data_IF_640926651205
#
_entry.id   IF_640926651205
#
_cell.length_a   1.000
_cell.length_b   1.000
_cell.length_c   1.000
_cell.angle_alpha   90.00
_cell.angle_beta   90.00
_cell.angle_gamma   90.00
#
_symmetry.space_group_name_H-M   'P 1'
#
loop_
_entity.id
_entity.type
_entity.pdbx_description
1 polymer ?
#
# COMPACT_ATOMS: atom_id res chain seq x y z
N UNK A 1 -15.16 -0.30 22.51
CA UNK A 1 -15.25 -0.79 21.67
C UNK A 1 -13.51 -1.84 21.72
N UNK A 2 -13.78 -3.02 21.43
CA UNK A 2 -12.18 -4.05 21.46
C UNK A 2 -12.51 -4.51 19.79
N UNK A 3 -10.95 -4.19 19.37
CA UNK A 3 -10.40 -4.53 17.75
C UNK A 3 -9.47 -5.23 17.70
N UNK A 4 -9.47 -6.61 16.50
CA UNK A 4 -8.06 -7.31 16.77
C UNK A 4 -8.01 -7.33 15.28
N UNK A 5 -6.74 -6.66 15.25
CA UNK A 5 -6.53 -6.58 13.96
C UNK A 5 -5.13 -8.08 13.51
N UNK A 6 -6.00 -8.72 12.08
CA UNK A 6 -5.04 -10.11 12.39
C UNK A 6 -4.23 -9.91 10.61
N UNK A 7 -2.66 -10.26 10.38
CA UNK A 7 -2.19 -10.04 9.41
C UNK A 7 -0.86 -10.87 9.48
N UNK A 8 -0.58 -11.34 8.14
CA UNK A 8 0.71 -12.34 7.84
C UNK A 8 1.87 -11.45 7.57
N UNK A 9 1.53 -10.40 7.48
CA UNK A 9 2.91 -8.83 7.59
C UNK A 9 3.33 -8.09 8.80
N UNK A 10 4.11 -7.78 8.93
CA UNK A 10 4.79 -7.16 10.12
C UNK A 10 3.99 -6.04 10.11
N UNK A 11 3.43 -5.62 11.45
CA UNK A 11 2.77 -4.02 11.50
C UNK A 11 3.25 -3.21 11.06
N UNK A 12 4.36 -2.96 11.55
CA UNK A 12 5.69 -1.99 11.30
C UNK A 12 7.19 -2.11 9.73
N UNK A 13 6.37 -3.19 8.37
CA UNK A 13 6.54 -3.29 7.63
C UNK A 13 6.48 -1.59 6.75
N UNK A 14 7.90 -1.25 6.59
CA UNK A 14 8.06 0.39 6.10
C UNK A 14 7.86 0.04 4.46
N UNK A 15 7.53 -0.86 4.01
CA UNK A 15 7.66 -1.48 2.45
C UNK A 15 5.79 -1.32 1.86
N UNK A 16 5.05 -1.92 2.73
CA UNK A 16 3.66 -1.91 3.22
C UNK A 16 3.25 -1.19 2.62
N UNK A 17 2.51 -0.37 1.71
CA UNK A 17 1.56 0.61 2.17
C UNK A 17 -0.10 0.05 2.35
N UNK A 18 -0.02 -0.87 2.41
CA UNK A 18 -1.05 -1.97 2.92
C UNK A 18 -1.27 -1.65 4.41
N UNK A 19 -0.07 -2.18 5.04
CA UNK A 19 0.24 -2.20 5.95
C UNK A 19 0.55 -0.68 7.31
N UNK A 20 0.82 -0.14 6.53
CA UNK A 20 1.13 1.44 6.72
C UNK A 20 -0.56 2.07 7.27
N UNK A 21 -1.28 2.14 6.07
CA UNK A 21 -2.59 2.42 6.53
C UNK A 21 -3.22 1.73 7.73
N UNK A 22 -3.04 0.42 7.71
CA UNK A 22 -3.79 -0.49 8.77
C UNK A 22 -2.77 -0.08 10.35
N UNK A 23 -1.97 0.49 10.55
CA UNK A 23 -0.77 0.52 11.47
C UNK A 23 -1.97 2.23 11.72
N UNK A 24 -2.09 2.86 10.80
CA UNK A 24 -2.88 4.08 11.05
C UNK A 24 -3.86 4.17 11.35
N UNK A 25 -4.93 2.95 10.87
CA UNK A 25 -6.27 2.47 11.76
C UNK A 25 -6.32 2.18 12.62
N UNK A 26 -5.32 1.32 13.10
CA UNK A 26 -5.27 1.21 14.38
C UNK A 26 -5.33 1.67 15.39
N UNK A 27 -4.05 2.88 15.29
CA UNK A 27 -3.85 3.97 15.78
C UNK A 27 -5.13 5.49 16.33
N UNK A 28 -5.75 5.36 15.11
CA UNK A 28 -7.01 6.12 15.09
C UNK A 28 -7.87 5.67 15.80
N UNK A 29 -8.11 4.21 15.96
CA UNK A 29 -9.10 3.48 16.89
C UNK A 29 -8.56 3.85 18.27
N UNK A 30 -7.70 3.38 18.65
CA UNK A 30 -6.59 3.84 20.20
C UNK A 30 -6.98 5.20 20.40
N UNK A 31 -6.78 6.23 19.70
CA UNK A 31 -7.40 7.48 20.14
C UNK A 31 -8.33 8.06 20.17
N UNK A 32 -8.62 7.41 19.73
CA UNK A 32 -10.91 7.30 20.15
C UNK A 32 -11.15 6.36 21.06
N UNK A 33 -10.21 5.95 21.79
CA UNK A 33 -10.80 5.62 22.68
C UNK A 33 -11.38 3.84 23.16
N UNK A 34 -10.72 3.27 21.86
CA UNK A 34 -11.09 2.03 22.03
C UNK A 34 -10.03 0.70 22.01
N UNK A 35 -9.95 0.03 22.16
CA UNK A 35 -8.63 -0.91 22.41
C UNK A 35 -8.33 -1.78 21.76
N UNK A 36 -7.25 -2.28 20.82
CA UNK A 36 -6.79 -2.15 19.75
C UNK A 36 -5.63 -3.24 19.96
N UNK A 37 -5.55 -4.67 19.69
CA UNK A 37 -4.58 -5.65 19.40
C UNK A 37 -4.41 -6.32 18.22
N UNK A 38 -2.71 -6.33 17.87
CA UNK A 38 -2.64 -6.79 16.61
C UNK A 38 -1.86 -8.25 16.65
N UNK A 39 -2.40 -8.92 15.94
CA UNK A 39 -1.59 -10.46 15.49
C UNK A 39 -1.16 -10.11 13.89
N UNK A 40 0.74 -10.62 14.35
CA UNK A 40 0.82 -10.09 13.07
C UNK A 40 2.09 -11.53 12.89
N UNK A 41 3.23 -11.62 11.47
CA UNK A 41 4.10 -12.03 11.29
C UNK A 41 5.42 -11.38 11.68
N UNK A 42 6.30 -11.94 11.12
CA UNK A 42 7.58 -11.19 10.99
C UNK A 42 8.11 -10.88 9.19
N UNK A 43 7.17 -11.14 8.71
CA UNK A 43 7.15 -11.26 7.19
C UNK A 43 7.38 -9.62 6.87
N UNK A 44 8.01 -9.25 5.59
CA UNK A 44 7.70 -7.78 4.82
C UNK A 44 7.31 -8.51 3.61
N UNK A 45 6.94 -7.24 2.93
CA UNK A 45 6.25 -7.34 1.64
C UNK A 45 7.32 -7.19 -0.04
N UNK A 46 8.69 -6.81 0.91
CA UNK A 46 9.52 -6.85 -0.20
C UNK A 46 10.36 -7.17 0.99
N UNK A 47 11.59 -7.22 0.05
CA UNK A 47 13.30 -8.13 0.92
C UNK A 47 13.93 -6.26 0.95
N UNK A 48 13.93 -6.79 2.55
CA UNK A 48 14.71 -5.62 3.15
C UNK A 48 16.38 -6.20 4.05
N UNK A 49 17.35 -5.09 3.97
CA UNK A 49 18.64 -5.59 4.17
C UNK A 49 18.51 -5.40 5.42
N UNK A 50 17.74 -5.52 6.48
CA UNK A 50 17.74 -5.98 8.55
C UNK A 50 16.83 -7.20 8.28
N UNK A 51 17.32 -7.68 9.39
CA UNK A 51 16.38 -8.71 10.09
C UNK A 51 15.61 -8.40 10.91
N UNK A 52 14.20 -8.92 11.06
CA UNK A 52 13.33 -8.39 12.19
C UNK A 52 13.37 -7.95 13.46
N UNK A 53 14.89 -8.82 14.10
CA UNK A 53 15.33 -8.18 15.21
C UNK A 53 16.08 -7.10 15.05
N UNK A 54 16.86 -6.95 13.90
CA UNK A 54 17.26 -5.38 14.10
C UNK A 54 16.45 -4.42 13.65
N UNK A 55 15.20 -4.53 13.09
CA UNK A 55 13.87 -4.13 12.68
C UNK A 55 13.36 -3.97 14.10
N UNK A 56 12.95 -3.96 14.66
CA UNK A 56 11.81 -4.23 16.15
C UNK A 56 13.01 -3.27 17.00
N UNK A 57 14.40 -3.80 16.82
CA UNK A 57 15.06 -2.65 17.79
C UNK A 57 15.44 -1.48 17.57
N UNK A 58 14.92 -1.01 16.26
CA UNK A 58 14.93 0.45 15.93
C UNK A 58 13.65 1.12 15.89
N UNK A 59 13.03 0.09 16.19
CA UNK A 59 11.55 0.89 17.06
C UNK A 59 11.19 1.45 18.26
N UNK A 60 12.67 1.53 19.29
CA UNK A 60 12.72 1.90 20.33
C UNK A 60 11.23 1.80 21.47
N UNK A 61 10.91 0.17 21.12
CA UNK A 61 9.87 0.17 21.85
C UNK A 61 10.30 -1.59 23.03
N UNK A 62 9.96 -1.57 24.43
CA UNK A 62 10.27 -2.60 24.92
C UNK A 62 9.39 -3.74 24.33
N UNK A 63 10.40 -4.69 24.16
CA UNK A 63 9.86 -6.26 23.45
C UNK A 63 10.30 -7.41 24.36
N UNK A 64 8.61 -7.80 25.04
CA UNK A 64 8.94 -9.39 25.79
C UNK A 64 9.47 -10.43 24.53
N UNK A 65 10.08 -10.94 24.73
CA UNK A 65 10.20 -12.67 24.10
C UNK A 65 9.67 -13.61 24.40
N UNK A 66 9.01 -14.23 24.00
CA UNK A 66 8.54 -15.50 24.50
C UNK A 66 8.80 -16.90 23.59
N UNK A 67 8.89 -18.15 24.27
CA UNK A 67 9.12 -19.61 23.26
C UNK A 67 10.68 -19.97 23.87
N UNK A 68 11.08 -21.27 22.99
CA UNK A 68 12.07 -21.70 22.89
C UNK A 68 12.91 -21.13 23.24
N UNK A 69 14.17 -20.99 23.85
CA UNK A 69 15.44 -20.78 23.98
C UNK A 69 16.34 -21.47 22.56
N UNK A 70 17.00 -21.30 21.52
CA UNK A 70 17.62 -21.46 20.40
C UNK A 70 18.28 -23.25 21.42
N UNK A 71 17.89 -23.81 20.85
CA UNK A 71 18.37 -25.22 21.35
C UNK A 71 19.72 -25.46 19.95
N UNK A 72 20.96 -25.57 20.47
CA UNK A 72 22.04 -25.82 20.48
C UNK A 72 22.07 -26.89 19.72
N UNK A 73 22.20 -26.62 18.35
CA UNK A 73 22.57 -27.41 17.16
C UNK A 73 23.33 -28.73 17.76
N UNK A 74 22.90 -29.57 18.45
CA UNK A 74 23.94 -31.36 18.40
C UNK A 74 23.51 -31.74 17.06
N UNK A 75 24.82 -31.78 16.69
CA UNK A 75 24.76 -33.09 15.72
C UNK A 75 24.47 -34.68 16.02
N UNK A 76 23.39 -34.73 15.10
CA UNK A 76 22.68 -36.12 15.00
C UNK A 76 21.71 -36.48 14.17
N UNK A 77 21.93 -36.99 13.13
CA UNK A 77 21.11 -37.51 12.45
C UNK A 77 19.92 -37.94 13.04
N UNK A 78 18.36 -36.77 13.21
CA UNK A 78 17.08 -37.64 13.83
C UNK A 78 16.22 -37.20 12.76
N UNK A 79 16.01 -38.58 12.02
CA UNK A 79 14.44 -37.84 10.88
C UNK A 79 13.22 -37.92 11.81
N UNK A 80 12.85 -36.86 11.58
CA UNK A 80 11.19 -35.99 11.74
C UNK A 80 11.39 -35.55 13.86
N UNK A 81 11.91 -34.85 13.83
CA UNK A 81 11.73 -33.68 14.67
C UNK A 81 10.73 -32.92 14.45
N UNK A 82 9.56 -32.54 15.05
CA UNK A 82 8.62 -31.08 14.80
C UNK A 82 9.66 -30.25 14.83
N UNK A 83 9.28 -29.64 13.90
CA UNK A 83 9.81 -28.04 13.77
C UNK A 83 10.09 -27.28 15.15
N UNK A 84 11.15 -26.31 15.58
CA UNK A 84 11.12 -26.04 16.91
C UNK A 84 9.86 -24.69 16.76
N UNK A 85 9.43 -24.21 18.06
CA UNK A 85 7.98 -23.06 17.86
C UNK A 85 8.65 -22.01 17.52
N UNK A 86 8.45 -21.18 16.99
CA UNK A 86 8.88 -20.23 16.67
C UNK A 86 8.62 -19.09 18.17
N UNK A 87 9.98 -18.09 17.97
CA UNK A 87 9.52 -17.03 19.30
C UNK A 87 8.53 -15.91 18.71
N UNK A 88 8.04 -15.48 19.93
CA UNK A 88 6.74 -14.73 19.67
C UNK A 88 7.38 -13.45 20.77
N UNK A 89 7.47 -12.06 19.84
CA UNK A 89 7.61 -10.91 20.59
C UNK A 89 6.09 -10.51 20.71
N UNK A 90 5.95 -9.91 22.07
CA UNK A 90 5.24 -8.69 22.55
C UNK A 90 5.06 -7.58 22.90
N UNK A 91 5.11 -6.89 22.29
CA UNK A 91 5.32 -5.21 22.67
C UNK A 91 4.13 -3.92 22.35
N UNK A 92 4.02 -2.61 22.43
CA UNK A 92 3.00 -1.71 22.58
C UNK A 92 3.54 -0.97 21.48
N UNK A 93 2.98 -0.33 20.49
CA UNK A 93 3.52 0.33 19.30
C UNK A 93 2.58 1.63 18.85
N UNK A 94 2.69 2.48 18.86
CA UNK A 94 1.41 3.42 18.67
C UNK A 94 -0.09 3.11 19.79
N UNK A 95 0.52 3.17 21.42
CA UNK A 95 -0.58 2.71 21.95
C UNK A 95 -1.30 1.06 21.72
N UNK A 96 -1.03 0.73 20.59
CA UNK A 96 -1.53 -0.66 20.25
C UNK A 96 -0.49 -1.75 21.01
N UNK A 97 -1.50 -3.09 20.97
CA UNK A 97 -1.06 -4.42 21.98
C UNK A 97 -0.62 -5.08 20.51
N UNK A 98 0.74 -5.38 20.56
CA UNK A 98 1.51 -6.39 19.40
C UNK A 98 1.65 -7.38 19.74
N UNK A 99 1.02 -8.74 19.05
CA UNK A 99 1.95 -9.92 19.24
C UNK A 99 2.43 -10.53 18.02
N UNK A 100 3.27 -10.48 17.70
CA UNK A 100 4.24 -10.60 16.41
C UNK A 100 4.84 -12.26 16.51
N UNK A 101 4.60 -13.49 15.59
CA UNK A 101 4.84 -14.35 15.69
C UNK A 101 6.38 -14.52 14.68
N UNK A 102 7.73 -14.36 15.35
CA UNK A 102 8.66 -14.73 14.46
C UNK A 102 9.05 -15.59 13.68
N UNK A 103 8.10 -15.81 12.13
CA UNK A 103 8.54 -17.04 11.10
C UNK A 103 9.71 -16.79 10.92
N UNK A 104 10.14 -18.21 10.75
CA UNK A 104 11.71 -18.89 10.05
C UNK A 104 12.55 -17.52 8.42
N UNK A 105 11.33 -17.34 8.08
CA UNK A 105 11.50 -16.44 6.89
C UNK A 105 10.59 -15.19 7.17
N UNK A 106 11.79 -13.89 6.95
CA UNK A 106 10.99 -12.54 6.86
C UNK A 106 11.15 -11.85 5.52
N UNK A 107 11.42 -12.94 4.46
CA UNK A 107 11.61 -12.25 2.74
C UNK A 107 10.14 -12.85 2.56
N UNK A 108 9.85 -13.08 0.99
CA UNK A 108 8.63 -13.16 0.02
C UNK A 108 8.17 -14.73 0.33
N UNK A 109 8.69 -15.48 1.82
CA UNK A 109 8.41 -16.62 1.83
C UNK A 109 7.30 -16.54 2.94
N UNK A 110 5.64 -17.13 2.93
CA UNK A 110 4.99 -17.56 3.52
C UNK A 110 5.14 -18.52 4.63
N UNK A 111 4.33 -18.57 5.87
CA UNK A 111 4.60 -19.18 7.06
C UNK A 111 3.63 -20.73 6.71
N UNK A 112 4.62 -21.83 7.01
CA UNK A 112 4.72 -23.06 7.04
C UNK A 112 3.23 -23.89 7.70
N UNK A 113 3.58 -24.49 7.66
CA UNK A 113 2.06 -25.35 8.41
C UNK A 113 1.95 -25.38 10.17
N UNK A 114 3.74 -25.71 10.26
CA UNK A 114 3.78 -25.40 11.93
C UNK A 114 3.25 -24.22 12.73
N UNK A 115 3.85 -23.04 11.31
CA UNK A 115 3.76 -21.81 11.75
C UNK A 115 2.54 -21.17 11.92
N UNK A 116 1.44 -21.47 10.80
CA UNK A 116 0.05 -21.43 10.91
C UNK A 116 -0.64 -21.96 11.71
N UNK A 117 0.19 -23.21 12.66
CA UNK A 117 -1.08 -23.70 13.47
C UNK A 117 -0.53 -22.95 15.15
N UNK A 118 0.79 -22.42 15.08
CA UNK A 118 1.19 -21.29 16.00
C UNK A 118 0.62 -20.38 15.90
N UNK A 119 0.17 -19.58 15.07
CA UNK A 119 -0.17 -18.63 14.98
C UNK A 119 -1.70 -18.87 15.20
N UNK A 120 -2.14 -19.86 14.65
CA UNK A 120 -3.67 -19.94 15.37
C UNK A 120 -3.73 -20.18 16.63
N UNK A 121 -3.05 -20.69 17.29
CA UNK A 121 -3.01 -20.79 18.64
C UNK A 121 -2.95 -20.06 19.38
N UNK A 122 -2.45 -19.26 19.19
CA UNK A 122 -1.84 -17.60 19.72
C UNK A 122 -3.06 -16.70 19.19
N UNK A 123 -3.90 -17.07 18.12
CA UNK A 123 -5.39 -16.67 17.58
C UNK A 123 -5.88 -16.62 18.81
N UNK A 124 -6.09 -17.87 19.25
CA UNK A 124 -7.28 -18.50 20.33
C UNK A 124 -6.68 -17.52 21.35
N UNK A 125 -6.01 -17.74 21.88
CA UNK A 125 -5.48 -17.54 23.20
C UNK A 125 -5.99 -16.17 23.47
N UNK A 126 -5.33 -15.11 22.47
CA UNK A 126 -6.51 -14.02 22.37
C UNK A 126 -7.28 -13.73 22.62
N UNK A 127 -7.98 -14.64 21.71
CA UNK A 127 -10.01 -14.68 21.63
C UNK A 127 -10.35 -15.02 22.98
N UNK A 128 -9.70 -15.62 23.63
CA UNK A 128 -10.21 -16.14 24.50
C UNK A 128 -9.90 -14.91 26.09
N UNK A 129 -8.62 -14.13 25.97
CA UNK A 129 -8.34 -13.40 26.85
C UNK A 129 -9.06 -11.76 26.75
N UNK A 130 -9.01 -11.62 25.05
CA UNK A 130 -9.15 -10.12 24.67
C UNK A 130 -10.75 -10.16 24.53
N UNK A 131 -11.25 -11.51 24.00
CA UNK A 131 -12.76 -11.13 23.12
C UNK A 131 -13.29 -9.87 22.49
N UNK A 132 -12.36 -9.24 21.40
CA UNK A 132 -12.87 -8.64 20.67
C UNK A 132 -14.34 -8.53 19.89
N UNK A 133 -15.09 -7.09 20.33
CA UNK A 133 -15.97 -7.35 19.47
C UNK A 133 -15.89 -7.50 17.81
N UNK A 134 -14.64 -6.70 17.16
CA UNK A 134 -14.65 -6.90 15.82
C UNK A 134 -13.11 -7.63 15.62
N UNK A 135 -13.07 -8.75 14.59
CA UNK A 135 -11.77 -8.79 13.77
C UNK A 135 -11.44 -8.90 12.35
N UNK A 136 -10.77 -7.63 12.19
CA UNK A 136 -10.47 -7.40 11.23
C UNK A 136 -9.00 -7.55 10.34
N UNK A 137 -9.23 -8.30 9.36
CA UNK A 137 -8.23 -9.01 8.14
C UNK A 137 -7.86 -8.57 7.26
N UNK A 138 -7.35 -8.67 6.53
CA UNK A 138 -6.56 -8.20 5.03
C UNK A 138 -5.84 -9.17 4.56
N UNK A 139 -5.85 -9.50 3.27
CA UNK A 139 -5.11 -10.93 2.26
C UNK A 139 -5.85 -12.27 2.67
N UNK A 140 -5.94 -12.92 1.63
CA UNK A 140 -6.48 -14.14 1.40
C UNK A 140 -5.09 -15.40 1.95
N UNK A 141 -4.06 -14.96 2.63
CA UNK A 141 -3.45 -16.70 3.48
C UNK A 141 -4.23 -17.70 3.87
N UNK A 142 -4.21 -18.77 3.97
CA UNK A 142 -5.06 -19.92 4.40
C UNK A 142 -4.90 -19.11 6.38
N UNK A 143 -3.91 -19.14 6.34
CA UNK A 143 -3.81 -18.53 8.38
C UNK A 143 -4.95 -17.76 8.41
N UNK A 144 -4.92 -16.60 7.69
CA UNK A 144 -6.01 -15.51 7.67
C UNK A 144 -7.42 -15.32 7.75
N UNK A 145 -7.51 -16.86 6.73
CA UNK A 145 -9.01 -17.14 6.54
C UNK A 145 -9.29 -18.12 7.65
N UNK A 146 -8.58 -18.97 8.04
CA UNK A 146 -8.46 -19.88 9.17
C UNK A 146 -8.99 -18.91 10.64
N UNK A 147 -8.25 -18.10 10.55
CA UNK A 147 -9.11 -16.75 11.81
C UNK A 147 -9.45 -16.70 11.72
N UNK A 148 -10.22 -15.81 10.62
CA UNK A 148 -11.66 -15.37 10.41
C UNK A 148 -12.89 -15.94 10.53
N UNK A 149 -12.09 -17.46 10.25
CA UNK A 149 -13.54 -19.00 10.25
C UNK A 149 -13.67 -18.54 12.55
N UNK A 150 -12.50 -18.97 12.67
CA UNK A 150 -12.61 -19.33 14.09
C UNK A 150 -13.17 -17.59 14.78
N UNK A 151 -13.18 -16.56 14.00
CA UNK A 151 -13.59 -15.62 14.90
C UNK A 151 -14.81 -15.74 15.33
N UNK A 152 -15.38 -15.78 13.62
CA UNK A 152 -16.68 -15.59 13.24
C UNK A 152 -17.50 -16.85 13.72
N UNK A 153 -16.82 -18.01 13.69
CA UNK A 153 -17.20 -19.25 14.90
C UNK A 153 -17.63 -19.23 16.83
N UNK A 154 -16.95 -17.81 16.85
CA UNK A 154 -17.50 -17.30 17.91
C UNK A 154 -18.28 -16.54 18.28
N UNK A 155 -18.85 -15.70 16.99
CA UNK A 155 -19.99 -14.99 16.92
C UNK A 155 -19.20 -13.44 17.07
N UNK A 156 -17.70 -12.99 16.76
CA UNK A 156 -17.34 -12.25 16.53
C UNK A 156 -17.43 -11.53 15.07
N UNK A 157 -17.86 -9.87 15.20
CA UNK A 157 -18.20 -9.32 13.46
C UNK A 157 -16.47 -9.54 13.07
N UNK A 158 -17.04 -9.65 11.69
CA UNK A 158 -15.49 -10.08 11.08
C UNK A 158 -15.36 -9.17 9.60
N UNK A 159 -14.09 -8.43 9.16
CA UNK A 159 -14.50 -7.33 8.59
C UNK A 159 -13.20 -7.83 7.80
N UNK A 160 -13.30 -7.83 6.53
CA UNK A 160 -12.24 -7.62 5.40
C UNK A 160 -12.10 -6.90 4.67
N UNK A 161 -10.50 -6.47 4.25
CA UNK A 161 -9.99 -5.34 3.72
C UNK A 161 -9.22 -5.68 2.28
N UNK A 162 -10.43 -5.56 1.60
CA UNK A 162 -9.92 -5.57 -0.07
C UNK A 162 -9.06 -4.33 -0.69
N UNK A 163 -7.91 -4.95 -0.58
CA UNK A 163 -6.45 -3.74 -1.07
C UNK A 163 -6.03 -3.94 -2.61
N UNK A 164 -6.49 -4.66 -3.31
CA UNK A 164 -6.47 -4.98 -4.38
C UNK A 164 -7.51 -6.15 -5.60
N UNK A 165 -6.98 -6.31 -6.74
CA UNK A 165 -7.75 -7.05 -7.11
C UNK A 165 -7.35 -8.44 -6.68
N UNK A 166 -8.13 -9.41 -7.63
CA UNK A 166 -8.08 -11.05 -7.61
C UNK A 166 -8.43 -11.93 -6.38
N UNK A 167 -9.22 -11.15 -5.89
CA UNK A 167 -10.20 -11.66 -4.83
C UNK A 167 -11.99 -12.46 -5.11
N UNK A 168 -11.93 -13.01 -6.68
CA UNK A 168 -12.66 -13.01 -7.17
C UNK A 168 -13.69 -14.46 -6.71
N UNK A 169 -12.77 -15.58 -5.86
CA UNK A 169 -13.87 -16.80 -4.98
C UNK A 169 -14.24 -16.50 -3.96
N UNK A 170 -15.65 -16.20 -4.37
CA UNK A 170 -16.74 -16.14 -2.98
C UNK A 170 -16.38 -17.00 -1.61
N UNK A 171 -15.48 -18.01 -1.61
CA UNK A 171 -14.86 -18.56 -0.44
C UNK A 171 -13.99 -17.96 0.45
N UNK A 172 -13.31 -16.72 -0.21
CA UNK A 172 -12.35 -15.82 0.84
C UNK A 172 -13.46 -15.14 1.93
N UNK A 173 -14.96 -15.12 1.71
CA UNK A 173 -15.92 -14.07 2.34
C UNK A 173 -16.72 -15.20 3.53
N UNK A 174 -16.46 -16.23 3.20
CA UNK A 174 -17.10 -17.53 3.89
C UNK A 174 -17.80 -17.18 5.41
N UNK A 175 -16.94 -16.54 5.83
CA UNK A 175 -16.77 -16.44 7.32
C UNK A 175 -16.60 -14.85 7.65
N UNK A 176 -17.14 -13.77 6.71
CA UNK A 176 -16.88 -12.62 6.91
C UNK A 176 -17.65 -11.93 6.75
N UNK A 177 -18.42 -10.98 7.91
CA UNK A 177 -19.71 -10.23 7.84
C UNK A 177 -19.64 -8.74 7.09
N UNK A 178 -18.74 -8.35 6.60
CA UNK A 178 -18.56 -6.74 6.12
C UNK A 178 -17.27 -6.78 5.29
N UNK A 179 -16.89 -6.26 4.26
CA UNK A 179 -16.38 -6.09 3.42
C UNK A 179 -16.10 -4.40 3.05
N UNK A 180 -14.53 -3.77 3.23
CA UNK A 180 -14.51 -2.57 2.99
C UNK A 180 -13.31 -2.52 1.95
N UNK A 181 -13.39 -1.33 0.58
CA UNK A 181 -12.25 -1.31 -0.14
C UNK A 181 -11.34 -0.45 -0.45
N UNK A 182 -10.44 -0.19 -0.89
CA UNK A 182 -9.29 0.63 -0.91
C UNK A 182 -9.90 2.11 -1.66
N UNK A 183 -10.66 1.67 -2.49
CA UNK A 183 -11.72 2.81 -3.44
C UNK A 183 -12.84 1.89 -4.01
N UNK A 184 -13.79 3.08 -4.52
CA UNK A 184 -14.99 3.16 -5.31
C UNK A 184 -14.90 1.91 -6.77
N UNK A 185 -13.47 2.34 -7.60
CA UNK A 185 -12.93 1.74 -8.40
C UNK A 185 -13.11 0.27 -8.26
N UNK A 186 -12.29 -0.62 -6.97
CA UNK A 186 -12.14 -1.69 -6.05
C UNK A 186 -13.31 -2.45 -6.21
N UNK A 187 -14.23 -1.47 -5.51
CA UNK A 187 -15.57 -2.10 -5.18
C UNK A 187 -16.51 -2.34 -6.44
N UNK A 188 -16.69 -1.87 -7.48
CA UNK A 188 -17.21 -1.87 -8.91
C UNK A 188 -16.85 -3.16 -8.97
N UNK A 189 -15.52 -3.28 -9.47
CA UNK A 189 -15.08 -4.04 -10.20
C UNK A 189 -15.43 -5.91 -9.27
N UNK A 190 -15.20 -5.73 -8.26
CA UNK A 190 -15.81 -6.86 -7.36
C UNK A 190 -17.42 -7.14 -7.33
N UNK A 191 -18.04 -6.16 -7.30
CA UNK A 191 -19.43 -6.15 -7.75
C UNK A 191 -19.55 -7.12 -8.82
N UNK A 192 -19.09 -6.48 -9.97
CA UNK A 192 -19.55 -6.43 -11.83
C UNK A 192 -18.93 -7.93 -11.64
N UNK A 193 -17.64 -8.36 -11.02
CA UNK A 193 -17.42 -9.81 -11.07
C UNK A 193 -17.91 -10.93 -10.26
N UNK A 194 -17.79 -10.99 -8.87
CA UNK A 194 -18.29 -11.68 -8.20
C UNK A 194 -19.68 -11.48 -7.47
N UNK A 195 -20.43 -10.19 -7.84
CA UNK A 195 -21.35 -9.90 -6.93
C UNK A 195 -21.32 -9.32 -5.50
N UNK A 196 -19.71 -9.05 -4.95
CA UNK A 196 -19.25 -8.81 -3.83
C UNK A 196 -19.60 -7.49 -3.71
N UNK A 197 -20.67 -6.62 -2.30
CA UNK A 197 -20.59 -5.79 -1.63
C UNK A 197 -20.13 -5.36 -0.86
N UNK A 198 -19.51 -4.22 -1.08
CA UNK A 198 -18.01 -3.56 -0.05
C UNK A 198 -18.64 -2.35 0.10
N UNK A 199 -17.91 -1.62 1.19
CA UNK A 199 -17.97 -0.32 1.60
C UNK A 199 -16.43 0.35 1.09
N UNK A 200 -16.82 1.23 -0.25
CA UNK A 200 -15.18 1.92 -0.36
C UNK A 200 -15.39 2.63 0.96
N UNK A 201 -13.63 2.76 1.03
CA UNK A 201 -13.25 3.82 2.14
C UNK A 201 -11.75 3.61 2.02
N UNK A 202 -11.09 5.12 1.15
CA UNK A 202 -9.98 5.15 0.96
C UNK A 202 -8.74 5.12 2.37
N UNK A 203 -7.65 4.59 2.07
CA UNK A 203 -6.79 4.17 2.83
C UNK A 203 -6.16 5.35 3.58
N UNK A 204 -6.41 5.00 4.91
CA UNK A 204 -5.49 6.31 6.01
C UNK A 204 -4.40 6.94 5.52
N UNK A 205 -3.91 7.42 5.35
CA UNK A 205 -2.68 8.57 4.95
C UNK A 205 -2.53 9.19 6.23
N UNK A 206 -1.10 8.78 6.93
CA UNK A 206 -0.61 9.33 7.70
C UNK A 206 0.27 11.04 7.50
N UNK A 207 -0.49 11.87 7.28
CA UNK A 207 0.09 13.47 7.29
C UNK A 207 1.79 14.45 7.57
N UNK A 208 2.09 13.10 8.74
CA UNK A 208 2.81 13.76 9.68
C UNK A 208 4.42 12.61 8.85
N UNK A 209 3.87 11.59 8.45
CA UNK A 209 5.11 11.30 7.23
C UNK A 209 5.60 11.81 6.12
N UNK A 210 4.23 12.37 5.54
CA UNK A 210 3.97 12.64 3.60
C UNK A 210 4.50 14.17 3.62
N UNK A 211 3.66 15.52 4.67
CA UNK A 211 3.88 16.76 4.72
C UNK A 211 5.72 16.97 4.59
N UNK A 212 5.88 17.64 3.18
CA UNK A 212 7.35 18.09 3.09
C UNK A 212 7.13 19.60 3.26
N UNK A 213 8.44 19.92 3.57
CA UNK A 213 9.23 21.39 3.04
C UNK A 213 9.13 21.90 1.88
N UNK A 214 8.72 22.97 1.09
CA UNK A 214 8.29 23.83 -0.30
C UNK A 214 9.26 24.52 -1.27
N UNK A 215 10.62 24.63 -0.31
CA UNK A 215 11.50 25.49 -0.77
C UNK A 215 12.20 25.21 -1.78
N UNK A 216 12.69 24.08 -1.74
CA UNK A 216 13.57 23.14 -2.58
C UNK A 216 12.84 22.25 -3.63
N UNK A 217 11.51 22.17 -4.16
CA UNK A 217 11.14 21.41 -5.15
C UNK A 217 11.36 21.72 -6.59
N UNK A 218 12.52 21.03 -7.18
CA UNK A 218 12.88 21.41 -8.25
C UNK A 218 12.58 20.10 -9.17
N UNK A 219 11.89 18.38 -8.89
CA UNK A 219 12.52 17.59 -9.61
C UNK A 219 10.89 17.00 -10.41
N UNK A 220 10.63 16.45 -11.15
CA UNK A 220 10.07 16.01 -12.17
C UNK A 220 10.35 13.99 -11.49
N UNK A 221 9.19 13.58 -10.80
CA UNK A 221 9.62 12.34 -9.66
C UNK A 221 8.90 11.26 -10.52
N UNK A 222 9.38 10.39 -10.57
CA UNK A 222 8.71 9.05 -10.40
C UNK A 222 9.41 7.66 -9.75
N UNK A 223 8.13 7.14 -8.69
CA UNK A 223 8.37 6.25 -7.63
C UNK A 223 8.53 4.78 -7.93
N UNK A 224 9.09 4.42 -7.84
CA UNK A 224 8.61 2.49 -8.10
C UNK A 224 9.00 2.23 -9.55
N UNK A 225 10.28 2.19 -10.09
CA UNK A 225 10.33 1.58 -11.43
C UNK A 225 10.11 0.19 -11.60
N UNK A 226 8.83 -0.36 -11.62
CA UNK A 226 8.65 -1.35 -12.31
C UNK A 226 7.81 -1.06 -13.39
N UNK A 227 7.92 -2.46 -13.82
CA UNK A 227 6.82 -2.46 -14.96
C UNK A 227 5.36 -2.33 -14.95
N UNK A 228 4.67 -2.85 -13.92
CA UNK A 228 3.32 -2.21 -13.41
C UNK A 228 3.06 -0.59 -13.06
N UNK A 229 4.59 0.24 -12.60
CA UNK A 229 4.34 1.25 -12.43
C UNK A 229 4.41 2.04 -13.95
N UNK A 230 4.72 1.17 -14.88
CA UNK A 230 4.69 1.98 -16.31
C UNK A 230 6.00 2.73 -16.66
N UNK A 231 6.79 1.61 -15.86
CA UNK A 231 8.10 2.05 -16.03
C UNK A 231 9.10 2.38 -17.84
N UNK A 232 8.30 1.34 -18.91
CA UNK A 232 8.85 1.72 -20.41
C UNK A 232 8.00 2.90 -20.64
N UNK A 233 7.14 4.00 -20.64
CA UNK A 233 6.20 4.70 -20.83
C UNK A 233 7.48 5.81 -20.28
N UNK A 234 7.50 5.70 -18.97
CA UNK A 234 8.52 6.94 -17.90
C UNK A 234 9.71 6.76 -19.17
N UNK A 235 10.31 5.64 -19.00
CA UNK A 235 11.91 5.36 -20.04
C UNK A 235 11.69 6.08 -20.93
N UNK A 236 10.87 6.35 -22.01
CA UNK A 236 10.72 7.09 -23.03
C UNK A 236 10.24 8.53 -22.81
N UNK A 237 9.38 9.12 -21.85
CA UNK A 237 9.15 10.13 -21.77
C UNK A 237 10.34 11.05 -20.91
N UNK A 238 11.43 9.99 -20.52
CA UNK A 238 12.53 10.26 -19.77
C UNK A 238 13.95 11.26 -21.05
N UNK A 239 14.05 9.67 -21.54
CA UNK A 239 14.63 10.34 -22.82
C UNK A 239 14.56 11.47 -23.78
N UNK A 240 12.98 11.78 -23.87
CA UNK A 240 12.18 12.91 -24.53
C UNK A 240 13.10 14.07 -24.01
N UNK A 241 12.61 13.99 -22.82
CA UNK A 241 12.94 15.50 -21.96
C UNK A 241 14.80 15.41 -21.79
N UNK A 242 15.19 14.45 -21.46
CA UNK A 242 16.78 14.34 -21.64
C UNK A 242 17.52 15.08 -23.05
N UNK A 243 16.89 14.67 -23.89
CA UNK A 243 17.10 15.05 -25.26
C UNK A 243 16.77 16.48 -25.60
N UNK A 244 15.34 16.50 -25.18
CA UNK A 244 14.76 18.26 -25.63
C UNK A 244 14.58 19.27 -24.82
N UNK A 245 14.81 18.65 -23.15
CA UNK A 245 14.66 19.55 -21.90
C UNK A 245 15.61 19.23 -21.41
N UNK A 246 16.69 19.59 -21.28
CA UNK A 246 18.01 19.23 -20.71
C UNK A 246 18.00 20.60 -19.10
N UNK A 247 16.80 20.93 -19.08
CA UNK A 247 16.53 22.34 -18.26
C UNK A 247 15.49 21.89 -17.03
N UNK A 248 15.22 20.51 -17.13
CA UNK A 248 13.55 19.78 -16.39
C UNK A 248 14.69 18.28 -15.73
N UNK A 249 15.00 18.48 -14.52
CA UNK A 249 15.84 18.03 -13.86
C UNK A 249 14.68 16.20 -12.99
N UNK A 250 15.35 15.16 -13.31
CA UNK A 250 14.06 14.24 -13.24
C UNK A 250 15.12 12.95 -11.86
N UNK A 251 14.15 12.82 -11.23
CA UNK A 251 14.29 12.08 -9.74
C UNK A 251 13.60 10.63 -9.95
N UNK A 252 14.11 9.64 -9.73
CA UNK A 252 13.44 8.13 -10.19
C UNK A 252 14.23 7.73 -8.73
N UNK A 253 12.89 7.54 -7.74
CA UNK A 253 13.07 7.05 -6.30
C UNK A 253 12.95 5.34 -6.60
N UNK A 254 13.99 4.88 -5.73
CA UNK A 254 13.79 3.79 -5.85
C UNK A 254 13.14 2.66 -4.36
N UNK A 255 12.06 2.31 -5.24
CA UNK A 255 11.29 1.66 -3.90
C UNK A 255 10.61 0.01 -4.22
N UNK A 256 10.74 -0.96 -4.03
CA UNK A 256 10.56 -2.04 -4.36
C UNK A 256 11.27 -2.61 -5.34
N UNK A 257 11.90 -1.76 -6.20
CA UNK A 257 12.92 -1.87 -7.08
C UNK A 257 14.08 -1.05 -7.53
N UNK A 258 15.17 -1.62 -7.92
CA UNK A 258 16.33 -0.48 -8.31
C UNK A 258 15.77 -0.12 -9.52
N UNK A 259 17.15 1.71 -9.69
CA UNK A 259 16.68 2.05 -11.24
C UNK A 259 18.01 1.32 -11.75
N UNK A 260 18.98 0.68 -11.39
CA UNK A 260 20.10 0.81 -12.09
C UNK A 260 19.98 -0.55 -13.42
N UNK A 261 18.54 -1.01 -13.36
CA UNK A 261 17.89 -1.63 -15.23
C UNK A 261 17.70 -0.62 -16.29
N UNK A 262 17.16 0.30 -15.60
CA UNK A 262 16.82 1.72 -16.53
C UNK A 262 18.23 1.67 -17.73
N UNK A 263 19.33 1.36 -17.24
CA UNK A 263 20.50 1.51 -17.45
C UNK A 263 20.75 0.43 -18.93
N UNK A 264 19.97 -0.95 -18.95
CA UNK A 264 19.69 -2.04 -19.65
C UNK A 264 18.96 -1.70 -20.67
N UNK A 265 17.76 -0.57 -20.74
CA UNK A 265 16.56 -0.09 -21.60
C UNK A 265 17.40 -0.35 -23.00
N UNK A 266 17.08 -1.80 -23.77
CA UNK A 266 17.06 -1.00 -25.12
C UNK A 266 16.78 0.01 -25.88
N UNK A 267 17.00 1.27 -26.37
CA UNK A 267 16.93 2.05 -27.38
C UNK A 267 16.86 3.38 -26.31
N UNK A 268 17.25 3.40 -25.66
CA UNK A 268 17.62 4.58 -24.43
C UNK A 268 19.16 4.76 -23.59
N UNK A 269 19.55 5.41 -23.72
CA UNK A 269 20.96 5.96 -23.20
C UNK A 269 20.82 6.43 -21.73
N UNK A 270 20.68 6.81 -20.79
CA UNK A 270 20.61 7.76 -19.63
C UNK A 270 21.50 8.25 -19.62
N UNK A 271 23.24 7.32 -19.25
CA UNK A 271 24.24 8.09 -19.19
C UNK A 271 24.70 9.13 -19.91
N UNK A 272 23.86 10.02 -21.25
CA UNK A 272 23.66 10.44 -21.63
C UNK A 272 22.84 12.11 -20.70
N UNK A 273 22.11 12.06 -20.12
CA UNK A 273 21.15 12.96 -19.39
C UNK A 273 21.99 12.73 -17.85
N UNK A 274 22.79 13.93 -17.59
CA UNK A 274 23.17 13.79 -15.98
C UNK A 274 22.33 14.72 -16.07
N UNK A 275 21.33 15.30 -16.19
CA UNK A 275 19.87 15.58 -15.24
C UNK A 275 18.87 14.72 -14.82
N UNK A 276 19.04 13.50 -14.88
CA UNK A 276 18.32 12.34 -14.64
C UNK A 276 18.90 11.47 -13.69
N UNK A 277 18.68 10.96 -12.46
CA UNK A 277 19.01 11.17 -11.30
C UNK A 277 18.17 10.22 -10.68
N UNK A 278 19.73 9.27 -10.11
CA UNK A 278 18.37 7.92 -9.08
C UNK A 278 18.60 7.92 -7.63
N UNK A 279 17.31 8.48 -6.93
CA UNK A 279 17.65 8.26 -5.22
C UNK A 279 17.44 6.84 -4.77
N UNK A 280 18.07 6.94 -3.46
CA UNK A 280 18.15 5.49 -2.95
C UNK A 280 16.45 5.37 -2.03
N UNK A 281 16.00 4.34 -2.06
CA UNK A 281 14.85 4.29 -0.85
C UNK A 281 15.32 4.75 0.26
N UNK A 282 13.97 5.88 0.43
CA UNK A 282 13.63 7.03 1.52
C UNK A 282 12.94 6.21 2.47
N UNK A 283 13.41 6.30 3.81
CA UNK A 283 12.66 5.99 4.58
C UNK A 283 10.66 6.47 5.00
N UNK A 284 10.77 7.91 4.68
CA UNK A 284 9.44 8.72 4.74
C UNK A 284 9.32 9.07 3.30
N UNK A 285 7.91 9.19 3.06
CA UNK A 285 7.62 9.92 1.63
C UNK A 285 7.65 11.31 1.47
N UNK A 286 8.17 12.21 2.39
CA UNK A 286 8.11 13.57 3.09
C UNK A 286 9.15 13.78 2.63
N UNK A 287 10.57 13.08 2.32
CA UNK A 287 11.93 12.77 2.31
C UNK A 287 12.20 13.24 0.19
N UNK A 288 11.54 12.73 -0.04
CA UNK A 288 11.16 13.19 -1.57
C UNK A 288 10.50 13.56 -2.14
N UNK A 289 9.04 14.30 -1.49
CA UNK A 289 8.32 15.26 -1.77
C UNK A 289 8.98 16.45 -1.53
N UNK A 290 9.71 16.55 -0.43
CA UNK A 290 10.55 17.98 -0.85
C UNK A 290 10.95 18.37 -1.86
N UNK A 291 11.82 17.21 -2.44
CA UNK A 291 12.53 17.69 -3.91
C UNK A 291 11.51 17.48 -4.88
N UNK A 292 10.21 17.06 -4.80
CA UNK A 292 9.35 17.15 -5.81
C UNK A 292 8.57 18.19 -6.27
N UNK A 293 8.73 18.37 -7.87
CA UNK A 293 8.29 19.85 -8.23
C UNK A 293 6.69 19.06 -9.04
N UNK A 294 7.00 17.63 -9.96
CA UNK A 294 5.84 17.46 -10.41
C UNK A 294 6.05 16.19 -10.48
N UNK A 295 4.92 15.48 -9.76
CA UNK A 295 4.85 14.04 -9.47
C UNK A 295 4.33 13.11 -10.59
N UNK A 296 5.33 11.72 -11.34
CA UNK A 296 4.51 10.94 -12.46
C UNK A 296 3.78 9.65 -12.13
N UNK A 297 2.81 9.51 -12.15
CA UNK A 297 2.52 8.19 -11.83
C UNK A 297 1.44 7.42 -13.36
N UNK A 298 2.37 6.86 -14.19
CA UNK A 298 2.16 6.43 -15.28
C UNK A 298 2.07 5.14 -15.57
N UNK A 299 1.28 4.51 -14.59
CA UNK A 299 1.08 3.36 -13.96
C UNK A 299 0.23 2.56 -15.40
N UNK A 300 0.35 1.27 -15.65
CA UNK A 300 -0.16 0.31 -16.69
C UNK A 300 -0.94 -0.61 -16.07
N UNK A 301 -0.81 -1.23 -15.27
CA UNK A 301 -1.70 -1.76 -14.27
C UNK A 301 -3.04 -0.84 -13.55
N UNK A 302 -4.51 -1.99 -13.57
CA UNK A 302 -5.05 -0.99 -12.75
C UNK A 302 -4.93 -0.97 -11.26
N UNK A 303 -4.39 0.54 -11.07
CA UNK A 303 -4.26 1.27 -9.27
C UNK A 303 -5.49 0.65 -8.51
N UNK A 304 -4.84 0.27 -7.57
CA UNK A 304 -6.43 -0.44 -6.21
C UNK A 304 -6.67 0.94 -5.74
N UNK A 305 -5.29 2.19 -5.44
CA UNK A 305 -5.24 3.28 -5.16
C UNK A 305 -4.93 4.16 -5.22
N UNK A 306 -3.29 4.03 -5.88
CA UNK A 306 -2.90 5.15 -6.03
C UNK A 306 -2.02 6.42 -4.70
N UNK A 307 -2.25 5.72 -3.66
CA UNK A 307 -1.64 6.10 -2.60
C UNK A 307 -0.58 7.27 -2.99
N UNK A 308 0.73 7.41 -3.64
CA UNK A 308 1.55 7.98 -3.95
C UNK A 308 1.16 9.71 -4.79
N UNK A 309 0.00 9.44 -5.75
CA UNK A 309 -0.70 10.21 -6.06
C UNK A 309 -1.08 11.14 -5.01
N UNK A 310 -2.29 10.39 -4.69
CA UNK A 310 -2.89 11.55 -3.09
C UNK A 310 -1.49 11.68 -2.32
N UNK A 311 -0.74 11.61 -2.01
CA UNK A 311 0.39 12.22 -1.26
C UNK A 311 1.13 13.31 -1.81
N UNK A 312 1.11 13.18 -3.15
CA UNK A 312 1.38 14.05 -3.74
C UNK A 312 0.33 15.53 -3.91
N UNK A 313 -1.00 14.80 -3.82
CA UNK A 313 -1.94 16.04 -4.10
C UNK A 313 -1.62 16.93 -2.35
N UNK A 314 -1.52 16.02 -0.92
CA UNK A 314 -1.23 16.44 0.02
C UNK A 314 -0.20 17.66 0.37
N UNK A 315 0.61 17.45 -0.88
CA UNK A 315 1.95 18.22 -0.92
C UNK A 315 1.18 19.63 -1.99
N UNK A 316 0.27 19.56 -2.41
CA UNK A 316 0.15 20.67 -3.63
C UNK A 316 1.31 20.32 -4.64
N UNK A 317 1.46 19.02 -4.41
CA UNK A 317 2.33 18.77 -6.12
C UNK A 317 1.52 18.11 -6.84
N UNK A 318 1.46 18.75 -7.93
CA UNK A 318 0.88 18.23 -9.47
C UNK A 318 1.06 17.32 -9.94
N UNK A 319 0.19 15.81 -9.71
CA UNK A 319 0.09 14.61 -10.32
C UNK A 319 0.00 15.13 -11.73
N UNK A 320 0.35 13.80 -12.03
CA UNK A 320 0.20 13.62 -13.80
C UNK A 320 0.17 12.40 -13.63
N UNK A 321 -0.98 11.59 -13.49
CA UNK A 321 -1.32 9.89 -13.81
C UNK A 321 -2.18 9.52 -15.10
N UNK A 322 -1.77 8.37 -15.01
CA UNK A 322 -2.71 7.25 -16.44
C UNK A 322 -3.84 7.40 -15.96
N UNK A 323 -4.87 6.62 -16.83
CA UNK A 323 -5.99 6.60 -16.67
C UNK A 323 -6.38 4.88 -16.44
N UNK A 324 -5.85 4.74 -15.70
CA UNK A 324 -6.01 3.09 -14.94
C UNK A 324 -6.04 2.88 -13.44
N UNK A 325 -7.32 2.09 -13.28
CA UNK A 325 -8.03 2.18 -11.77
C UNK A 325 -8.31 2.75 -11.34
N UNK A 326 -8.13 3.34 -9.83
CA UNK A 326 -8.53 4.30 -9.40
C UNK A 326 -7.91 5.77 -9.37
N UNK A 327 -6.56 5.89 -10.36
CA UNK A 327 -5.96 6.65 -10.59
C UNK A 327 -6.93 8.60 -11.24
N UNK A 328 -7.78 7.97 -11.62
CA UNK A 328 -8.70 8.99 -12.48
C UNK A 328 -9.20 9.75 -10.94
N UNK A 329 -10.08 8.93 -10.21
CA UNK A 329 -10.81 9.06 -9.31
C UNK A 329 -10.10 9.50 -7.82
N UNK A 330 -8.59 9.37 -7.23
CA UNK A 330 -7.87 9.88 -6.51
C UNK A 330 -7.44 11.55 -6.93
N UNK A 331 -7.56 11.79 -8.30
CA UNK A 331 -6.94 13.38 -8.70
C UNK A 331 -8.26 13.72 -8.93
N UNK A 332 -9.16 13.65 -8.42
CA UNK A 332 -10.72 14.15 -8.55
C UNK A 332 -11.02 14.39 -10.10
N UNK A 333 -10.75 14.07 -10.90
CA UNK A 333 -10.63 13.63 -12.20
C UNK A 333 -9.98 14.48 -13.14
N UNK A 334 -9.48 15.34 -14.38
CA UNK A 334 -8.59 16.31 -15.05
C UNK A 334 -8.75 17.13 -14.85
N UNK A 335 -7.64 17.76 -14.74
CA UNK A 335 -7.52 19.05 -14.60
C UNK A 335 -8.34 20.10 -15.33
N UNK A 336 -8.51 19.80 -16.23
CA UNK A 336 -9.55 20.88 -17.35
C UNK A 336 -11.11 20.50 -16.97
N UNK A 337 -11.20 19.43 -15.82
CA UNK A 337 -12.54 19.21 -15.77
C UNK A 337 -12.90 19.71 -14.15
N UNK A 338 -11.94 20.70 -13.42
CA UNK A 338 -11.57 21.02 -11.90
C UNK A 338 -10.90 19.73 -11.25
N UNK A 339 -10.49 18.81 -11.49
CA UNK A 339 -9.54 18.07 -10.95
C UNK A 339 -8.12 18.27 -10.04
N UNK A 340 -7.35 17.55 -9.76
CA UNK A 340 -6.44 18.50 -9.38
C UNK A 340 -4.97 17.52 -9.79
N UNK A 341 -5.53 17.09 -10.95
CA UNK A 341 -4.49 16.87 -11.48
C UNK A 341 -4.47 16.12 -13.04
N UNK A 342 -3.75 16.23 -14.04
CA UNK A 342 -3.71 15.27 -15.24
C UNK A 342 -3.93 14.27 -15.29
N UNK A 343 -4.67 13.70 -15.97
CA UNK A 343 -5.36 11.88 -16.26
C UNK A 343 -4.84 12.18 -18.04
N UNK A 344 -4.26 11.12 -18.44
CA UNK A 344 -3.40 11.04 -19.39
C UNK A 344 -3.56 9.05 -19.66
N UNK A 345 -4.00 8.95 -21.26
CA UNK A 345 -4.08 7.97 -21.12
C UNK A 345 -2.96 6.89 -21.82
N UNK A 346 -2.70 5.61 -21.34
CA UNK A 346 -1.40 4.87 -21.64
C UNK A 346 -1.83 3.92 -23.00
N UNK A 347 -1.01 3.81 -23.72
CA UNK A 347 -0.72 2.71 -25.03
C UNK A 347 -1.74 1.46 -24.34
N UNK A 348 -2.92 0.99 -25.50
CA UNK A 348 -3.55 -0.04 -24.76
C UNK A 348 -2.42 -1.49 -24.83
N UNK A 349 -1.56 -1.46 -25.46
CA UNK A 349 -1.00 -2.92 -25.60
C UNK A 349 0.36 -2.62 -24.36
N UNK A 350 0.41 -1.74 -24.03
CA UNK A 350 1.63 -1.11 -22.75
C UNK A 350 0.89 -1.71 -21.80
N UNK A 351 1.36 -3.27 -21.38
CA UNK A 351 0.77 -4.10 -20.18
C UNK A 351 2.34 -4.25 -18.94
N UNK A 352 2.20 -4.81 -18.35
CA UNK A 352 3.18 -5.16 -16.92
C UNK A 352 3.85 -5.81 -17.74
N UNK A 353 3.38 -6.78 -18.62
CA UNK A 353 4.57 -8.03 -19.06
C UNK A 353 5.04 -7.76 -20.59
N UNK A 354 5.09 -6.56 -20.94
CA UNK A 354 5.28 -6.22 -22.17
C UNK A 354 6.85 -5.58 -21.61
N UNK A 355 7.54 -5.57 -21.87
CA UNK A 355 9.27 -4.90 -22.25
C UNK A 355 9.63 -4.65 -23.71
N UNK A 356 8.84 -3.74 -23.54
CA UNK A 356 9.28 -2.72 -25.37
C UNK A 356 8.80 -1.29 -24.74
N UNK A 357 9.82 -0.10 -25.06
CA UNK A 357 9.72 1.34 -25.31
C UNK A 357 8.12 1.90 -26.26
N UNK A 358 7.24 2.50 -25.53
CA UNK A 358 6.42 3.19 -26.45
C UNK A 358 7.08 4.05 -27.76
N UNK A 359 6.88 4.34 -28.42
CA UNK A 359 7.00 5.62 -29.52
C UNK A 359 7.30 6.99 -29.08
N UNK A 360 7.71 7.77 -29.53
CA UNK A 360 7.83 9.11 -28.91
C UNK A 360 6.35 9.62 -28.82
N UNK A 361 5.89 9.30 -30.03
CA UNK A 361 4.48 9.72 -30.64
C UNK A 361 3.49 9.26 -29.72
N UNK A 362 3.10 8.19 -29.17
CA UNK A 362 2.45 7.32 -28.35
C UNK A 362 2.47 8.13 -26.42
N UNK A 363 4.17 9.15 -26.31
CA UNK A 363 4.13 9.50 -24.96
C UNK A 363 4.18 11.23 -25.23
N UNK A 364 3.82 11.92 -26.51
CA UNK A 364 4.01 13.11 -26.65
C UNK A 364 2.93 13.75 -25.49
N UNK A 365 1.70 13.41 -25.36
CA UNK A 365 0.79 13.92 -24.52
C UNK A 365 1.68 14.00 -23.14
N UNK A 366 1.99 13.03 -22.87
CA UNK A 366 2.67 13.40 -21.27
C UNK A 366 4.36 14.29 -21.41
N UNK A 367 4.86 14.11 -21.97
CA UNK A 367 5.64 15.39 -22.44
C UNK A 367 5.20 16.29 -22.52
N UNK A 368 4.10 16.91 -23.38
CA UNK A 368 3.62 18.04 -23.62
C UNK A 368 3.05 18.86 -22.10
N UNK A 369 2.53 18.31 -21.33
CA UNK A 369 1.44 18.39 -19.97
C UNK A 369 3.16 18.41 -19.15
N UNK A 370 3.96 17.88 -18.97
CA UNK A 370 5.47 18.10 -17.64
C UNK A 370 5.73 19.20 -18.42
N UNK A 371 6.00 20.05 -19.44
CA UNK A 371 6.74 21.00 -20.23
C UNK A 371 5.36 22.12 -19.41
N UNK A 372 4.45 21.89 -20.43
CA UNK A 372 3.23 23.02 -19.77
C UNK A 372 3.42 23.58 -18.37
N UNK A 373 3.32 22.29 -17.16
CA UNK A 373 3.85 22.65 -15.83
C UNK A 373 5.18 23.09 -15.33
N UNK A 374 5.96 23.01 -16.42
CA UNK A 374 7.25 23.21 -15.67
C UNK A 374 7.33 24.47 -16.05
N UNK A 375 6.80 25.29 -17.41
CA UNK A 375 7.26 26.74 -18.03
C UNK A 375 6.00 27.80 -17.45
N UNK A 376 4.56 27.17 -17.59
CA UNK A 376 3.34 27.86 -16.86
C UNK A 376 3.27 27.92 -15.34
N UNK A 377 3.89 29.10 -15.17
CA UNK A 377 3.74 29.26 -13.36
C UNK A 377 2.54 29.15 -13.18
N UNK A 378 1.35 29.77 -13.86
CA UNK A 378 -0.46 30.20 -13.64
C UNK A 378 -1.02 28.72 -13.34
N UNK A 379 -0.61 27.81 -14.29
CA UNK A 379 -1.12 26.53 -14.52
C UNK A 379 -0.60 25.73 -13.64
N UNK A 380 0.74 25.71 -12.81
CA UNK A 380 1.13 25.29 -11.93
C UNK A 380 0.71 25.03 -10.74
N UNK A 381 0.88 26.63 -10.27
CA UNK A 381 -0.04 27.05 -9.22
C UNK A 381 -1.37 26.46 -9.04
N UNK A 382 -2.39 27.00 -10.31
CA UNK A 382 -3.64 26.49 -10.16
C UNK A 382 -4.17 24.69 -10.02
N UNK A 383 -3.08 24.02 -10.56
CA UNK A 383 -2.96 22.58 -10.52
C UNK A 383 -2.62 22.56 -8.72
N UNK A 384 -1.63 22.84 -8.43
CA UNK A 384 -0.74 22.69 -6.81
C UNK A 384 -1.79 23.02 -6.26
N UNK A 385 -2.97 24.07 -6.01
CA UNK A 385 -3.85 24.65 -5.64
C UNK A 385 -4.73 23.74 -5.11
N UNK A 386 -5.26 23.35 -6.30
CA UNK A 386 -6.49 22.62 -6.44
C UNK A 386 -6.20 20.85 -6.10
N UNK A 387 -4.79 20.51 -6.35
CA UNK A 387 -4.86 19.35 -5.93
C UNK A 387 -4.63 19.58 -3.76
N UNK A 388 -4.17 20.55 -3.74
CA UNK A 388 -4.22 20.73 -1.96
C UNK A 388 -5.79 20.31 -1.88
N UNK A 389 -6.42 21.26 -2.04
CA UNK A 389 -8.00 21.65 -1.93
C UNK A 389 -8.16 20.14 -1.48
N UNK A 390 -8.39 19.27 -2.87
CA UNK A 390 -9.29 17.85 -3.01
C UNK A 390 -8.69 17.27 -1.66
N UNK A 391 -7.10 17.20 -1.78
CA UNK A 391 -6.28 15.99 -0.72
C UNK A 391 -6.99 16.75 0.36
N UNK A 392 -6.96 18.25 1.06
CA UNK A 392 -7.67 18.52 2.28
C UNK A 392 -9.15 18.03 2.55
N UNK A 393 -9.86 18.37 1.10
CA UNK A 393 -11.28 17.84 1.86
C UNK A 393 -11.73 16.47 1.40
N UNK A 394 -10.87 15.45 1.17
CA UNK A 394 -10.75 13.83 0.92
C UNK A 394 -9.91 13.26 2.25
N UNK A 395 -9.10 13.34 2.19
CA UNK A 395 -7.40 12.60 2.76
C UNK A 395 -7.29 13.06 3.88
N UNK A 396 -7.92 14.41 4.51
CA UNK A 396 -7.22 14.99 5.57
C UNK A 396 -7.38 14.12 6.85
N UNK A 397 -6.64 13.94 8.01
CA UNK A 397 -6.84 13.00 8.88
C UNK A 397 -7.63 13.53 9.55
N UNK A 398 -8.52 14.73 9.82
CA UNK A 398 -10.02 14.37 10.12
C UNK A 398 -10.60 13.96 9.69
N UNK A 399 -11.22 14.33 8.39
CA UNK A 399 -12.47 13.31 7.43
C UNK A 399 -11.87 12.39 6.81
N UNK A 400 -10.80 11.68 7.11
CA UNK A 400 -10.26 9.84 7.10
C UNK A 400 -10.72 9.33 8.18
N UNK A 401 -10.11 10.33 9.48
CA UNK A 401 -10.58 9.56 10.42
C UNK A 401 -11.94 9.06 11.11
N UNK A 402 -12.93 10.33 10.71
CA UNK A 402 -14.26 10.62 11.15
C UNK A 402 -15.15 8.98 10.65
N UNK A 403 -14.79 9.48 8.99
CA UNK A 403 -14.35 8.15 8.13
C UNK A 403 -14.87 6.98 8.35
N UNK A 404 -13.45 6.36 8.76
CA UNK A 404 -13.22 4.96 9.37
C UNK A 404 -13.91 4.90 10.74
N UNK A 405 -13.75 5.66 11.68
CA UNK A 405 -14.68 5.34 12.88
C UNK A 405 -16.15 5.36 13.02
N UNK A 406 -16.88 6.16 12.12
CA UNK A 406 -17.73 5.81 11.53
C UNK A 406 -18.35 4.70 10.99
N UNK A 407 -17.55 3.88 10.19
CA UNK A 407 -17.79 2.80 9.61
C UNK A 407 -17.65 1.44 10.48
N UNK A 408 -16.74 1.89 11.54
CA UNK A 408 -16.31 0.27 12.24
C UNK A 408 -17.20 0.54 13.58
N UNK A 409 -17.76 1.40 14.11
CA UNK A 409 -18.37 1.66 15.13
C UNK A 409 -20.28 1.41 14.96
N UNK A 410 -20.55 1.18 13.71
CA UNK A 410 -22.04 1.13 13.07
C UNK A 410 -21.66 -0.18 13.03
N UNK A 411 -20.77 -1.22 12.69
CA UNK A 411 -20.65 -2.79 12.11
C UNK A 411 -22.01 -3.38 12.86
N UNK A 412 -22.21 -4.83 12.31
CA UNK A 412 -23.09 -5.25 13.15
C UNK A 412 -23.23 -6.52 12.47
N UNK A 413 -23.24 -7.98 13.57
CA UNK A 413 -23.12 -9.46 12.50
C UNK A 413 -24.38 -9.39 11.77
N UNK A 414 -24.10 -10.01 10.26
CA UNK A 414 -24.70 -11.04 9.83
C UNK A 414 -25.12 -10.33 8.55
N UNK A 415 -24.69 -8.97 7.62
CA UNK A 415 -25.11 -8.32 6.62
C UNK A 415 -25.16 -9.65 5.53
N UNK A 416 -25.39 -9.95 3.99
CA UNK A 416 -25.39 -10.39 3.07
C UNK A 416 -24.47 -9.96 2.21
N UNK A 417 -23.32 -10.46 2.07
CA UNK A 417 -22.30 -9.77 1.30
C UNK A 417 -22.24 -9.85 -0.36
N UNK A 418 -23.47 -10.55 -0.59
CA UNK A 418 -23.59 -10.94 -2.57
C UNK A 418 -25.01 -10.77 -2.88
N UNK A 419 -24.72 -10.45 -4.01
CA UNK A 419 -25.79 -9.92 -4.35
C UNK A 419 -26.19 -11.27 -5.00
N UNK A 420 -28.00 -11.22 -4.98
CA UNK A 420 -28.67 -12.86 -5.59
C UNK A 420 -28.58 -12.87 -6.98
N UNK A 421 -27.96 -12.08 -8.09
CA UNK A 421 -28.38 -12.10 -9.43
C UNK A 421 -26.59 -11.97 -9.68
N UNK A 422 -25.61 -12.57 -10.27
CA UNK A 422 -24.65 -12.72 -11.05
C UNK A 422 -24.74 -11.77 -11.72
N UNK A 423 -23.93 -10.47 -11.93
CA UNK A 423 -24.05 -9.93 -13.14
C UNK A 423 -23.49 -10.16 -14.39
N UNK A 424 -24.25 -10.50 -15.08
CA UNK A 424 -24.14 -10.89 -16.45
C UNK A 424 -23.43 -9.85 -17.30
N UNK A 425 -22.01 -10.50 -17.53
CA UNK A 425 -21.50 -9.91 -18.42
C UNK A 425 -20.54 -10.74 -19.31
#
# INVERSE_FOLDING_TARGET
MRFLLINNHCISDPTAGVVQSLRTLTRWLVDAGHECRVLTTARFEARVPFTIDEHLASLNVGIQWTGPAAAKATRGRQKSRPAPACKVARFTLDGVHVTLLKTRRNDEGFPDRAETAQYLTLLGEILDEFAPDQVIACNAHPMILLGLKEAHGRGMVTVYSVRGYGYYDRRYFEHVDHVFTCSQHVSDVHLGKVGLVSTPIEPPIDWSTVEAPTETRAFVTFVNPSPHKGVWLFARLADMLGSRRSDIPIMVIQSGQTAGWLNSIRGVDFTRYPQIMAGPPVPQPADYFALTRILLVPSVWDEPFGRVAAEAMINGIPPVVSNRGSLPHVVGGDHAVGGGGFVLPVPEWLQPTVNRLPSAAEVERWFNVVCALWDDKDLYVSVATRARELATQRYSEAVSRERHLEYFTSLKPGQPLFTTTPGNS
#
